data_IF_570257722104
#
_entry.id   IF_570257722104
#
_cell.length_a   1.000
_cell.length_b   1.000
_cell.length_c   1.000
_cell.angle_alpha   90.00
_cell.angle_beta   90.00
_cell.angle_gamma   90.00
#
_symmetry.space_group_name_H-M   'P 1'
#
loop_
_entity.id
_entity.type
_entity.pdbx_description
1 polymer ?
#
# COMPACT_ATOMS: atom_id res chain seq x y z
N UNK A 1 -0.38 15.67 -23.73
CA UNK A 1 0.26 15.77 -21.92
C UNK A 1 -0.40 14.58 -21.16
N UNK A 2 0.22 13.79 -20.89
CA UNK A 2 -0.16 12.94 -19.94
C UNK A 2 0.63 12.79 -18.55
N UNK A 3 -0.08 13.19 -17.37
CA UNK A 3 0.58 13.10 -16.06
C UNK A 3 1.92 11.79 -15.76
N UNK A 4 2.92 12.78 -15.52
CA UNK A 4 4.07 12.05 -15.27
C UNK A 4 3.53 11.52 -13.98
N UNK A 5 3.45 9.88 -14.03
CA UNK A 5 3.23 8.70 -13.37
C UNK A 5 4.27 8.43 -12.28
N UNK A 6 3.63 9.22 -11.44
CA UNK A 6 5.12 9.14 -10.01
C UNK A 6 5.29 7.54 -9.72
N UNK A 7 6.25 7.38 -10.24
CA UNK A 7 7.48 6.13 -10.23
C UNK A 7 7.46 5.85 -8.68
N UNK A 8 6.62 6.01 -7.76
CA UNK A 8 6.98 6.33 -6.27
C UNK A 8 6.88 5.09 -5.72
N UNK A 9 5.73 4.17 -6.02
CA UNK A 9 5.24 3.41 -5.45
C UNK A 9 5.40 1.70 -6.58
N UNK A 10 6.26 1.51 -7.08
CA UNK A 10 6.89 0.07 -7.75
C UNK A 10 7.14 -0.93 -7.00
N UNK A 11 5.95 -1.28 -6.11
CA UNK A 11 5.50 -2.73 -5.52
C UNK A 11 5.11 -3.35 -6.60
N UNK A 12 4.23 -2.87 -7.33
CA UNK A 12 3.62 -3.61 -8.53
C UNK A 12 4.56 -4.07 -9.63
N UNK A 13 5.63 -3.40 -10.53
CA UNK A 13 5.98 -3.68 -11.48
C UNK A 13 7.27 -5.21 -11.02
N UNK A 14 7.74 -4.54 -10.08
CA UNK A 14 8.96 -5.81 -9.10
C UNK A 14 8.14 -7.10 -7.98
N UNK A 15 6.85 -6.48 -8.08
CA UNK A 15 6.58 -7.31 -7.07
C UNK A 15 7.20 -9.44 -7.21
N UNK A 16 7.34 -9.84 -8.34
CA UNK A 16 7.41 -11.27 -8.44
C UNK A 16 8.98 -11.50 -8.69
N UNK A 17 10.08 -10.18 -8.69
CA UNK A 17 11.40 -10.42 -8.27
C UNK A 17 11.51 -10.19 -6.46
N UNK A 18 10.45 -9.55 -6.36
CA UNK A 18 10.47 -9.16 -4.41
C UNK A 18 10.70 -10.67 -3.82
N UNK A 19 9.19 -10.82 -4.49
CA UNK A 19 8.73 -12.04 -3.59
C UNK A 19 9.63 -13.18 -3.45
N UNK A 20 10.53 -13.45 -5.25
CA UNK A 20 11.72 -14.36 -5.59
C UNK A 20 12.72 -14.17 -4.07
N UNK A 21 13.18 -12.78 -4.09
CA UNK A 21 14.39 -12.63 -3.41
C UNK A 21 13.52 -12.96 -2.25
N UNK A 22 12.59 -12.78 -1.09
CA UNK A 22 12.59 -13.02 0.02
C UNK A 22 12.03 -14.55 0.15
N UNK A 23 11.59 -15.81 -0.69
CA UNK A 23 11.75 -16.90 -1.42
C UNK A 23 13.07 -17.71 -1.24
N UNK A 24 14.51 -16.82 -2.07
CA UNK A 24 15.55 -17.18 -1.70
C UNK A 24 16.48 -16.77 -0.17
N UNK A 25 15.81 -15.69 0.26
CA UNK A 25 16.70 -15.34 1.46
C UNK A 25 15.81 -16.23 2.63
N UNK A 26 14.95 -16.68 2.67
CA UNK A 26 13.93 -17.97 3.78
C UNK A 26 14.67 -18.99 3.57
N UNK A 27 15.05 -19.60 2.15
CA UNK A 27 15.53 -21.02 1.65
C UNK A 27 16.42 -21.48 2.51
N UNK A 28 16.17 -22.89 3.07
CA UNK A 28 17.38 -23.52 3.41
C UNK A 28 18.81 -23.61 2.91
N UNK A 29 18.56 -23.77 1.64
CA UNK A 29 19.77 -24.15 0.31
C UNK A 29 20.55 -22.77 0.09
N UNK A 30 20.07 -21.59 0.82
CA UNK A 30 20.86 -20.15 0.31
C UNK A 30 22.12 -20.81 0.72
N UNK A 31 23.18 -19.98 -0.10
CA UNK A 31 24.74 -19.94 0.74
C UNK A 31 24.99 -18.42 -0.22
N UNK A 32 25.63 -17.61 0.95
CA UNK A 32 26.15 -18.20 2.50
C UNK A 32 24.63 -17.90 3.31
N UNK A 33 24.47 -18.60 4.14
CA UNK A 33 23.47 -18.48 5.12
C UNK A 33 23.03 -17.47 5.68
N UNK A 34 22.28 -16.69 5.69
CA UNK A 34 21.84 -15.72 6.13
C UNK A 34 21.56 -16.40 7.89
N UNK A 35 21.63 -15.05 8.18
CA UNK A 35 21.67 -15.13 10.53
C UNK A 35 19.98 -15.54 10.81
N UNK A 36 19.99 -16.51 11.36
CA UNK A 36 18.36 -16.84 11.93
C UNK A 36 17.59 -15.85 11.83
N UNK A 37 17.82 -14.79 12.58
CA UNK A 37 17.21 -13.45 12.43
C UNK A 37 16.61 -12.73 11.64
N UNK A 38 17.55 -12.97 10.34
CA UNK A 38 17.30 -12.71 8.75
C UNK A 38 16.00 -13.32 8.41
N UNK A 39 16.69 -14.81 8.55
CA UNK A 39 16.12 -15.83 7.71
C UNK A 39 14.45 -16.00 7.99
N UNK A 40 14.62 -15.75 9.70
CA UNK A 40 12.64 -15.18 10.49
C UNK A 40 12.23 -14.20 9.83
N UNK A 41 12.95 -13.05 9.20
CA UNK A 41 12.62 -12.08 9.10
C UNK A 41 11.73 -11.61 7.70
N UNK A 42 12.62 -12.44 6.66
CA UNK A 42 11.94 -12.52 4.95
C UNK A 42 11.17 -13.94 4.86
N UNK A 43 11.41 -14.79 5.83
CA UNK A 43 9.60 -15.74 5.69
C UNK A 43 8.31 -14.97 5.94
N UNK A 44 8.71 -14.09 7.12
CA UNK A 44 7.73 -13.19 7.84
C UNK A 44 6.90 -12.45 6.26
N UNK A 45 8.48 -11.92 5.29
CA UNK A 45 7.49 -10.63 4.89
C UNK A 45 7.20 -11.39 3.69
N UNK A 46 8.20 -13.14 3.11
CA UNK A 46 7.35 -13.91 1.65
C UNK A 46 6.05 -14.33 2.32
N UNK A 47 5.68 -14.61 3.14
CA UNK A 47 4.42 -14.97 3.88
C UNK A 47 3.29 -13.81 3.44
N UNK A 48 3.76 -12.63 4.16
CA UNK A 48 3.17 -11.10 4.12
C UNK A 48 2.34 -11.01 2.59
N UNK A 49 3.91 -11.30 1.69
CA UNK A 49 3.33 -10.96 0.16
C UNK A 49 2.62 -12.19 -0.27
N UNK A 50 2.30 -13.09 0.04
CA UNK A 50 1.22 -14.40 -1.11
C UNK A 50 0.44 -13.90 -0.15
N UNK A 51 -0.13 -13.01 0.85
CA UNK A 51 -1.59 -13.40 1.14
C UNK A 51 -1.83 -11.83 0.94
N UNK A 52 -3.32 -12.56 0.32
CA UNK A 52 -4.32 -11.66 -0.31
C UNK A 52 -4.82 -10.49 0.36
N UNK A 53 -4.99 -10.56 1.84
CA UNK A 53 -4.90 -9.59 2.30
C UNK A 53 -4.23 -8.44 2.73
N UNK A 54 -3.13 -9.33 3.03
CA UNK A 54 -1.82 -8.01 2.95
C UNK A 54 -1.28 -7.46 1.56
N UNK A 55 -1.42 -7.96 1.08
CA UNK A 55 -1.37 -6.89 -0.64
C UNK A 55 -2.25 -6.12 -0.69
N UNK A 56 -3.93 -6.39 -0.27
CA UNK A 56 -4.70 -5.71 -1.05
C UNK A 56 -4.60 -3.97 0.31
N UNK A 57 -3.99 -4.57 1.57
CA UNK A 57 -3.75 -3.23 2.08
C UNK A 57 -2.68 -2.65 2.14
N UNK A 58 -1.21 -3.27 0.82
CA UNK A 58 -0.34 -2.74 0.48
C UNK A 58 -0.68 -1.59 -0.76
N UNK A 59 -1.95 -2.09 -1.03
CA UNK A 59 -2.38 -1.69 -2.47
C UNK A 59 -3.38 -0.02 -2.28
N UNK A 60 -3.83 -0.45 -0.92
CA UNK A 60 -4.38 0.93 0.19
C UNK A 60 -3.70 1.81 0.37
N UNK A 61 -2.54 1.28 1.11
CA UNK A 61 -1.29 2.29 1.73
C UNK A 61 -0.70 3.00 0.29
N UNK A 62 -0.61 2.26 -0.91
CA UNK A 62 0.29 3.22 -1.86
C UNK A 62 -0.86 3.89 -2.73
N UNK A 63 -2.15 3.85 -2.56
CA UNK A 63 -3.12 4.90 -2.36
C UNK A 63 -2.86 6.17 -1.90
N UNK A 64 -2.91 5.69 -0.14
CA UNK A 64 -2.88 7.23 0.88
C UNK A 64 -1.31 7.56 0.40
N UNK A 65 -0.67 7.16 0.09
CA UNK A 65 1.14 7.87 0.06
C UNK A 65 1.15 8.63 -1.41
N UNK A 66 0.51 8.02 -2.59
CA UNK A 66 0.27 9.20 -3.46
C UNK A 66 -0.40 10.53 -3.27
N UNK A 67 -1.63 10.63 -2.58
CA UNK A 67 -2.17 11.48 -1.89
C UNK A 67 -1.02 12.69 -1.19
N UNK A 68 -0.59 11.91 -0.16
CA UNK A 68 0.11 12.34 0.09
C UNK A 68 1.48 12.92 0.08
N UNK A 69 2.14 12.61 -0.73
CA UNK A 69 3.06 12.58 -2.07
C UNK A 69 2.54 13.83 -2.74
N UNK A 70 1.47 14.15 -3.28
CA UNK A 70 1.14 14.87 -3.72
C UNK A 70 0.99 16.32 -2.98
N UNK A 71 0.60 16.33 -2.25
CA UNK A 71 0.70 17.42 -0.99
C UNK A 71 1.97 17.89 -0.97
N UNK A 72 3.09 16.49 -0.38
CA UNK A 72 4.59 17.34 -0.07
C UNK A 72 4.80 17.49 -1.52
N UNK A 73 4.35 17.18 -3.03
CA UNK A 73 5.32 18.53 -3.91
C UNK A 73 4.92 20.05 -3.88
N UNK A 74 3.53 19.74 -3.60
CA UNK A 74 2.74 21.24 -3.11
C UNK A 74 4.07 22.20 -2.50
N UNK A 75 4.12 21.85 -1.50
CA UNK A 75 4.80 22.10 -0.21
C UNK A 75 6.32 22.28 -0.29
N UNK A 76 7.29 21.45 -1.38
CA UNK A 76 8.55 21.14 -1.78
C UNK A 76 8.50 22.46 -3.18
N UNK A 77 7.60 23.23 -3.24
CA UNK A 77 7.97 24.24 -4.28
C UNK A 77 8.52 25.55 -3.92
N UNK A 78 9.46 25.77 -4.56
CA UNK A 78 10.73 26.86 -4.39
C UNK A 78 9.42 28.25 -3.77
N UNK A 79 8.20 28.40 -4.29
CA UNK A 79 7.29 29.45 -3.67
C UNK A 79 6.10 28.52 -3.89
N UNK A 80 5.53 28.72 -2.24
CA UNK A 80 3.57 28.44 -2.25
C UNK A 80 3.54 29.56 -2.01
N UNK A 81 2.13 29.99 -1.85
CA UNK A 81 1.23 31.08 -1.42
C UNK A 81 0.31 30.54 -0.11
N UNK A 82 -0.15 31.14 0.81
CA UNK A 82 -0.99 30.30 1.83
C UNK A 82 -1.95 30.26 1.11
N UNK A 83 -2.96 30.46 0.41
CA UNK A 83 -4.00 30.25 -0.70
C UNK A 83 -3.65 28.78 -0.85
N UNK A 84 -2.52 28.52 -2.02
CA UNK A 84 -2.27 27.12 -2.49
C UNK A 84 -1.76 25.96 -1.70
N UNK A 85 -1.38 26.36 0.06
CA UNK A 85 -1.44 25.25 0.37
C UNK A 85 -2.26 24.86 1.43
N UNK A 86 -3.48 25.63 1.49
CA UNK A 86 -4.58 25.55 2.11
C UNK A 86 -5.66 24.85 1.67
N UNK A 87 -5.88 25.30 -0.36
CA UNK A 87 -6.24 24.62 -0.90
C UNK A 87 -6.03 23.00 -1.72
N UNK A 88 -4.34 23.08 -1.30
CA UNK A 88 -4.02 21.47 -1.52
C UNK A 88 -4.12 20.40 -0.48
N UNK A 89 -4.19 21.55 0.94
CA UNK A 89 -4.70 20.38 2.18
C UNK A 89 -5.91 19.88 1.95
N UNK A 90 -6.88 20.91 1.85
CA UNK A 90 -8.34 20.51 1.57
C UNK A 90 -8.93 19.65 0.77
N UNK A 91 -7.85 19.43 -0.07
CA UNK A 91 -7.85 18.37 -1.38
C UNK A 91 -7.48 16.95 -1.16
N UNK A 92 -6.50 17.00 -0.30
CA UNK A 92 -5.71 15.82 0.20
C UNK A 92 -6.80 15.24 1.14
N UNK A 93 -6.91 16.29 2.10
CA UNK A 93 -8.05 15.94 3.55
C UNK A 93 -8.91 15.03 2.45
N UNK A 94 -9.59 15.52 1.92
CA UNK A 94 -10.98 14.76 0.49
C UNK A 94 -10.78 13.50 -0.41
N UNK A 95 -9.68 14.24 -0.51
CA UNK A 95 -9.09 12.79 -1.11
C UNK A 95 -9.09 11.70 -0.41
N UNK A 96 -8.04 11.69 0.68
CA UNK A 96 -8.03 10.48 1.66
C UNK A 96 -9.09 10.46 2.28
N UNK A 97 -10.24 10.69 2.86
CA UNK A 97 -11.33 11.16 2.92
C UNK A 97 -11.90 10.06 2.03
N UNK A 98 -12.15 10.23 1.19
CA UNK A 98 -12.87 9.17 -0.43
C UNK A 98 -12.58 7.59 -0.24
N UNK A 99 -11.40 7.62 0.42
CA UNK A 99 -11.09 6.42 0.30
C UNK A 99 -10.99 5.60 1.36
N UNK A 100 -12.31 5.82 2.07
CA UNK A 100 -13.34 5.20 3.26
C UNK A 100 -14.16 4.81 2.73
N UNK A 101 -14.75 5.23 1.72
CA UNK A 101 -16.38 4.83 0.64
C UNK A 101 -15.78 4.47 -0.51
N UNK A 102 -14.88 4.65 -1.13
CA UNK A 102 -14.06 3.92 -2.51
C UNK A 102 -13.01 3.44 -2.52
N UNK A 103 -12.95 2.63 -3.72
CA UNK A 103 -11.24 2.34 -3.70
C UNK A 103 -10.21 2.93 -4.39
N UNK A 104 -9.24 3.28 -4.21
CA UNK A 104 -8.30 3.97 -4.67
C UNK A 104 -7.95 3.34 -5.90
N UNK A 105 -7.41 4.02 -6.77
CA UNK A 105 -6.93 3.06 -8.26
C UNK A 105 -5.79 1.96 -8.17
N UNK A 106 -5.05 1.94 -7.08
CA UNK A 106 -3.88 1.04 -6.71
C UNK A 106 -4.67 -0.08 -6.35
N UNK A 107 -5.73 -0.06 -5.17
CA UNK A 107 -6.17 -1.13 -4.82
C UNK A 107 -7.59 -1.45 -5.67
N UNK A 108 -7.83 -0.62 -6.66
CA UNK A 108 -8.89 -1.44 -7.65
C UNK A 108 -8.16 -2.46 -8.55
N UNK A 109 -7.02 -1.33 -9.07
CA UNK A 109 -6.08 -2.45 -10.64
C UNK A 109 -5.95 -3.60 -9.51
N UNK A 110 -5.54 -3.79 -8.17
CA UNK A 110 -5.36 -4.84 -7.72
C UNK A 110 -6.37 -6.08 -7.60
N UNK A 111 -7.58 -5.74 -7.13
CA UNK A 111 -8.77 -6.44 -7.39
C UNK A 111 -9.44 -7.05 -8.37
N UNK A 112 -8.96 -6.07 -9.31
CA UNK A 112 -9.67 -6.54 -10.90
C UNK A 112 -8.42 -7.56 -11.88
N UNK A 113 -6.61 -7.26 -11.05
CA UNK A 113 -6.03 -8.34 -11.68
C UNK A 113 -5.91 -9.64 -10.86
N UNK A 114 -6.66 -9.63 -9.86
CA UNK A 114 -6.73 -10.91 -8.74
C UNK A 114 -8.19 -11.71 -9.18
N UNK A 115 -9.25 -10.91 -9.25
CA UNK A 115 -10.52 -11.43 -9.37
C UNK A 115 -10.64 -12.37 -10.03
N UNK A 116 -11.13 -13.37 -9.64
CA UNK A 116 -12.00 -15.12 -10.49
C UNK A 116 -10.53 -15.93 -10.37
N UNK A 117 -9.27 -15.63 -9.87
CA UNK A 117 -7.85 -16.98 -10.20
C UNK A 117 -7.36 -17.07 -9.23
N UNK A 118 -7.59 -15.76 -8.08
CA UNK A 118 -6.39 -15.59 -6.79
C UNK A 118 -5.22 -15.69 -7.01
N UNK A 119 -4.84 -15.00 -8.44
CA UNK A 119 -3.25 -15.03 -9.19
C UNK A 119 -3.17 -13.77 -8.86
N UNK A 120 -2.10 -13.02 -8.62
CA UNK A 120 -1.85 -11.81 -8.74
C UNK A 120 -0.26 -12.14 -9.61
N UNK A 121 0.06 -11.09 -10.57
CA UNK A 121 0.87 -11.10 -11.47
C UNK A 121 1.84 -12.61 -12.00
N UNK A 122 1.12 -13.91 -11.62
CA UNK A 122 1.24 -15.39 -11.84
C UNK A 122 2.07 -15.98 -10.56
N UNK A 123 1.42 -15.37 -9.22
CA UNK A 123 1.86 -15.95 -8.20
C UNK A 123 0.24 -16.53 -7.62
N UNK A 124 0.03 -17.27 -7.44
CA UNK A 124 -0.76 -17.86 -6.18
C UNK A 124 -0.83 -17.52 -4.86
N UNK A 125 -2.04 -16.78 -4.71
CA UNK A 125 -2.17 -16.09 -3.14
C UNK A 125 -2.85 -16.71 -2.60
N UNK A 126 -2.22 -17.10 -1.32
CA UNK A 126 -2.85 -17.57 0.03
C UNK A 126 -4.30 -17.04 0.45
N UNK A 127 -5.00 -18.11 0.51
CA UNK A 127 -6.38 -17.46 1.02
C UNK A 127 -6.41 -16.86 1.79
N UNK A 128 -7.27 -15.58 1.87
CA UNK A 128 -7.62 -15.26 3.48
C UNK A 128 -8.10 -16.15 4.21
N UNK A 129 -7.59 -16.12 5.20
CA UNK A 129 -8.02 -16.92 6.50
C UNK A 129 -9.12 -16.23 6.92
N UNK A 130 -10.40 -16.20 7.26
CA UNK A 130 -11.30 -14.97 7.80
C UNK A 130 -10.86 -14.01 8.44
N UNK A 131 -9.56 -12.94 8.17
CA UNK A 131 -8.94 -12.34 8.75
C UNK A 131 -9.62 -11.03 9.57
N UNK A 132 -9.51 -11.05 11.26
CA UNK A 132 -9.68 -10.26 11.39
C UNK A 132 -9.52 -8.27 10.86
N UNK A 133 -9.47 -8.04 9.69
CA UNK A 133 -9.20 -6.81 9.00
C UNK A 133 -10.65 -6.26 8.93
N UNK A 134 -11.75 -6.85 8.68
CA UNK A 134 -13.62 -5.91 9.44
C UNK A 134 -13.34 -5.07 10.64
N UNK A 135 -12.48 -5.96 11.61
CA UNK A 135 -12.36 -5.28 12.81
C UNK A 135 -11.93 -4.15 12.75
N UNK A 136 -10.41 -4.12 12.52
CA UNK A 136 -9.42 -2.93 12.24
C UNK A 136 -9.80 -1.95 11.09
N UNK A 137 -10.83 -2.41 9.94
CA UNK A 137 -11.13 -1.37 9.07
C UNK A 137 -12.56 -0.30 10.36
N UNK A 138 -13.54 -1.18 10.84
CA UNK A 138 -14.37 -0.45 11.91
C UNK A 138 -13.22 0.39 13.04
N UNK A 139 -12.35 -0.02 13.52
CA UNK A 139 -11.62 0.84 14.57
C UNK A 139 -10.83 2.02 13.26
N UNK A 140 -10.58 1.70 12.51
CA UNK A 140 -9.85 3.31 12.04
C UNK A 140 -11.19 4.30 11.53
N UNK A 141 -12.24 3.52 11.02
CA UNK A 141 -13.67 4.39 10.77
C UNK A 141 -14.62 4.82 11.52
N UNK A 142 -14.51 3.91 12.83
CA UNK A 142 -15.08 4.37 14.11
C UNK A 142 -14.06 5.80 14.97
N UNK A 143 -13.08 5.99 14.38
CA UNK A 143 -12.39 6.83 15.11
C UNK A 143 -13.46 8.19 15.10
N UNK A 144 -13.69 9.10 15.94
CA UNK A 144 -14.89 10.21 16.05
C UNK A 144 -13.72 11.10 15.53
N UNK A 145 -14.88 12.25 15.10
CA UNK A 145 -13.90 13.11 14.32
C UNK A 145 -13.14 14.36 15.53
N UNK A 146 -12.05 14.52 15.64
CA UNK A 146 -11.07 15.39 16.22
C UNK A 146 -11.51 16.48 16.21
N UNK A 147 -12.77 16.56 17.41
CA UNK A 147 -12.88 18.25 17.80
C UNK A 147 -12.03 19.06 18.09
N UNK A 148 -11.73 19.84 16.88
CA UNK A 148 -11.13 21.43 16.78
C UNK A 148 -11.62 21.98 18.00
N UNK A 149 -11.88 22.80 19.08
CA UNK A 149 -12.32 23.98 19.92
C UNK A 149 -11.18 25.02 19.24
N UNK A 150 -12.04 25.51 18.35
CA UNK A 150 -12.10 27.14 18.09
C UNK A 150 -12.16 27.79 19.46
#
# INVERSE_FOLDING_TARGET
MGPAGCHMFTVQPSYPVILAHFEDMASLERRPKPSAAVAGRAKKVFSHLKDYDSLLFLHFLCDVLVHLATLSKVFQKDSVTVCEAVESQERCFWNLSSLKIRMGPCMETFVEQSNGSRCYKGVQLNRASPSTLEPQRAAVIGMKPFKYKI
#
